data_IF_197607028143
#
_entry.id   IF_197607028143
#
_cell.length_a   1.000
_cell.length_b   1.000
_cell.length_c   1.000
_cell.angle_alpha   90.00
_cell.angle_beta   90.00
_cell.angle_gamma   90.00
#
_symmetry.space_group_name_H-M   'P 1'
#
loop_
_entity.id
_entity.type
_entity.pdbx_description
1 polymer ?
#
# COMPACT_ATOMS: atom_id res chain seq x y z
N UNK A 1 -12.10 -7.45 -5.30
CA UNK A 1 -13.40 -7.10 -5.03
C UNK A 1 -13.79 -5.61 -5.62
N UNK A 2 -14.86 -5.16 -6.16
CA UNK A 2 -15.23 -4.34 -6.97
C UNK A 2 -14.66 -3.01 -6.39
N UNK A 3 -14.29 -2.66 -4.95
CA UNK A 3 -14.13 -1.61 -4.27
C UNK A 3 -12.61 -1.24 -4.50
N UNK A 4 -11.74 -1.97 -5.40
CA UNK A 4 -9.88 -1.92 -5.45
C UNK A 4 -9.52 -2.43 -4.38
N UNK A 5 -10.01 -2.93 -3.20
CA UNK A 5 -9.48 -3.03 -2.04
C UNK A 5 -9.62 -4.74 -1.81
N UNK A 6 -8.51 -5.51 -1.60
CA UNK A 6 -8.30 -6.85 -1.79
C UNK A 6 -7.74 -7.47 -0.63
N UNK A 7 -7.45 -8.62 -0.30
CA UNK A 7 -6.64 -9.52 0.53
C UNK A 7 -6.07 -9.85 -0.35
N UNK A 8 -4.30 -9.84 0.24
CA UNK A 8 -3.12 -10.26 -0.68
C UNK A 8 -2.53 -11.61 0.41
N UNK A 9 -2.47 -12.77 -0.69
CA UNK A 9 -1.30 -13.79 -0.07
C UNK A 9 -0.22 -13.80 -1.10
N UNK A 10 0.71 -13.62 -0.47
CA UNK A 10 2.30 -13.90 -1.25
C UNK A 10 2.84 -14.51 -0.75
N UNK A 11 3.41 -15.90 -1.29
CA UNK A 11 4.67 -16.36 -1.26
C UNK A 11 5.94 -16.52 -1.86
N UNK A 12 6.55 -16.05 -1.20
CA UNK A 12 8.16 -16.22 -1.95
C UNK A 12 8.85 -17.31 -1.58
N UNK A 13 9.21 -17.79 -2.80
CA UNK A 13 9.86 -19.09 -3.24
C UNK A 13 11.09 -19.74 -2.60
N UNK A 14 11.82 -18.35 -1.56
CA UNK A 14 13.08 -18.46 -0.73
C UNK A 14 13.29 -18.06 0.64
N UNK A 15 11.26 -18.16 0.77
CA UNK A 15 11.30 -17.16 2.05
C UNK A 15 10.92 -18.41 3.39
N UNK A 16 10.76 -17.64 4.49
CA UNK A 16 10.25 -19.18 5.71
C UNK A 16 9.15 -18.34 6.08
N UNK A 17 8.72 -17.45 5.08
CA UNK A 17 7.35 -16.40 5.70
C UNK A 17 6.34 -16.44 4.52
N UNK A 18 5.07 -16.47 4.94
CA UNK A 18 4.10 -16.36 3.93
C UNK A 18 3.41 -14.95 4.10
N UNK A 19 3.32 -14.00 3.42
CA UNK A 19 2.85 -12.67 3.45
C UNK A 19 1.32 -12.53 3.42
N UNK A 20 0.66 -11.64 3.84
CA UNK A 20 -0.37 -12.13 4.14
C UNK A 20 -1.51 -10.54 4.23
N UNK A 21 -2.00 -9.89 3.62
CA UNK A 21 -2.38 -8.44 4.25
C UNK A 21 -3.39 -8.04 3.30
N UNK A 22 -3.91 -6.76 3.66
CA UNK A 22 -4.63 -6.11 2.47
C UNK A 22 -3.91 -5.25 1.45
N UNK A 23 -4.07 -5.21 0.40
CA UNK A 23 -3.50 -4.60 -0.73
C UNK A 23 -4.69 -3.58 -1.44
N UNK A 24 -4.18 -1.94 -1.68
CA UNK A 24 -5.35 -1.08 -2.70
C UNK A 24 -4.25 -0.65 -3.46
N UNK A 25 -4.56 -0.77 -4.94
CA UNK A 25 -4.20 -0.92 -6.01
C UNK A 25 -5.12 0.29 -6.82
N UNK A 26 -4.27 1.17 -7.76
CA UNK A 26 -4.76 2.40 -8.43
C UNK A 26 -5.56 1.69 -9.58
N UNK A 27 -6.75 1.28 -9.81
CA UNK A 27 -7.55 0.64 -11.17
C UNK A 27 -7.80 1.54 -11.98
N UNK A 28 -7.89 0.61 -13.30
CA UNK A 28 -7.61 1.63 -14.28
C UNK A 28 -9.02 2.45 -14.81
N UNK A 29 -10.13 1.81 -14.47
CA UNK A 29 -11.49 2.43 -14.86
C UNK A 29 -12.15 3.55 -13.55
N UNK A 30 -12.85 4.37 -13.55
CA UNK A 30 -13.18 5.11 -13.28
C UNK A 30 -13.60 5.64 -12.07
N UNK A 31 -13.19 4.80 -11.10
CA UNK A 31 -13.03 4.66 -9.27
C UNK A 31 -11.72 4.41 -9.18
N UNK A 32 -10.94 5.39 -8.81
CA UNK A 32 -9.55 4.92 -8.16
C UNK A 32 -9.73 5.04 -6.79
N UNK A 33 -10.16 4.20 -6.08
CA UNK A 33 -10.11 3.90 -5.00
C UNK A 33 -8.77 4.57 -4.06
N UNK A 34 -7.61 4.59 -4.30
CA UNK A 34 -6.15 5.33 -3.72
C UNK A 34 -5.87 6.46 -3.98
N UNK A 35 -6.41 7.34 -5.28
CA UNK A 35 -6.90 8.64 -5.20
C UNK A 35 -7.98 8.85 -4.00
N UNK A 36 -8.96 8.34 -3.91
CA UNK A 36 -9.85 8.63 -2.79
C UNK A 36 -9.32 8.37 -1.46
N UNK A 37 -9.01 7.50 -1.29
CA UNK A 37 -8.02 7.47 0.12
C UNK A 37 -6.93 8.28 0.11
N UNK A 38 -6.52 8.83 -0.68
CA UNK A 38 -5.53 10.06 -0.16
C UNK A 38 -6.08 11.13 -0.06
N UNK A 39 -7.29 11.34 -0.90
CA UNK A 39 -7.47 12.56 -0.57
C UNK A 39 -8.30 12.85 0.88
N UNK A 40 -9.37 11.76 0.76
CA UNK A 40 -9.76 11.29 2.49
C UNK A 40 -8.80 11.51 3.48
N UNK A 41 -7.70 10.43 3.75
CA UNK A 41 -7.26 10.66 4.80
C UNK A 41 -6.08 12.26 4.79
N UNK A 42 -5.97 12.81 3.98
CA UNK A 42 -5.41 14.13 3.93
C UNK A 42 -6.30 15.30 4.41
N UNK A 43 -7.99 15.01 4.36
CA UNK A 43 -9.28 15.98 4.59
C UNK A 43 -9.06 15.63 6.30
N UNK A 44 -9.62 14.72 6.60
CA UNK A 44 -9.32 13.67 7.84
C UNK A 44 -8.81 12.52 8.49
N UNK A 45 -8.02 12.47 8.81
CA UNK A 45 -6.71 11.33 8.75
C UNK A 45 -7.23 10.26 9.72
N UNK A 46 -7.52 8.98 9.50
CA UNK A 46 -7.79 7.99 10.77
C UNK A 46 -7.40 7.37 10.52
N UNK A 47 -6.44 6.97 10.08
CA UNK A 47 -5.05 5.42 9.87
C UNK A 47 -4.54 5.90 11.39
N UNK A 48 -3.83 6.79 11.72
CA UNK A 48 -3.57 6.49 12.87
C UNK A 48 -4.32 6.12 14.01
N UNK A 49 -5.14 6.78 13.80
CA UNK A 49 -6.44 5.97 15.06
C UNK A 49 -6.51 4.56 15.07
N UNK A 50 -6.62 4.13 13.92
CA UNK A 50 -6.79 2.74 13.64
C UNK A 50 -5.56 2.28 13.67
N UNK A 51 -4.59 2.43 13.80
CA UNK A 51 -3.12 1.55 13.93
C UNK A 51 -2.78 1.62 15.05
N UNK A 52 -3.07 2.52 16.30
CA UNK A 52 -3.10 2.51 17.48
C UNK A 52 -4.06 1.73 18.08
N UNK A 53 -5.15 1.35 17.57
CA UNK A 53 -6.30 0.31 18.58
C UNK A 53 -6.06 -0.77 18.11
N UNK A 54 -4.90 -1.41 17.03
CA UNK A 54 -4.21 -2.54 16.84
C UNK A 54 -4.24 -3.17 17.75
N UNK A 55 -3.88 -4.75 18.16
CA UNK A 55 -3.06 -5.51 19.03
C UNK A 55 -1.80 -5.87 18.13
N UNK A 56 -0.45 -5.95 19.06
CA UNK A 56 1.01 -5.67 17.94
C UNK A 56 0.83 -5.19 16.73
N UNK A 57 0.63 -3.95 17.06
CA UNK A 57 0.96 -2.67 15.79
C UNK A 57 2.01 -2.79 15.12
N UNK A 58 3.46 -3.39 16.15
CA UNK A 58 4.93 -3.62 16.12
C UNK A 58 4.79 -4.81 15.41
N UNK A 59 3.88 -5.79 14.37
CA UNK A 59 4.26 -6.89 13.54
C UNK A 59 3.26 -6.26 12.06
N UNK A 60 2.77 -5.29 12.35
CA UNK A 60 1.94 -5.57 11.14
C UNK A 60 2.62 -3.86 10.40
N UNK A 61 3.06 -4.41 8.89
CA UNK A 61 3.95 -3.80 8.23
C UNK A 61 2.97 -2.96 7.41
N UNK A 62 3.60 -1.98 6.94
CA UNK A 62 2.87 -0.35 6.38
C UNK A 62 3.85 -0.22 4.78
N UNK A 63 3.53 -0.59 4.10
CA UNK A 63 4.22 -0.19 2.68
C UNK A 63 3.42 0.55 1.65
N UNK A 64 4.16 1.40 1.37
CA UNK A 64 3.65 2.34 0.18
C UNK A 64 4.69 2.45 -1.27
N UNK A 65 4.12 2.07 -2.06
CA UNK A 65 5.04 1.94 -2.88
C UNK A 65 4.69 2.88 -4.44
N UNK A 66 5.53 2.75 -5.88
CA UNK A 66 5.26 3.57 -6.88
C UNK A 66 5.46 2.06 -7.94
N UNK A 67 4.43 1.74 -9.03
CA UNK A 67 4.28 1.24 -9.62
C UNK A 67 3.86 -0.24 -9.38
N UNK A 68 3.75 -0.09 -8.42
CA UNK A 68 3.76 -2.17 -7.67
C UNK A 68 2.92 -3.08 -8.47
N UNK A 69 1.63 -2.31 -9.67
CA UNK A 69 1.35 -3.34 -10.17
C UNK A 69 1.76 -4.34 -11.07
N UNK A 70 2.87 -4.01 -11.18
CA UNK A 70 3.92 -4.74 -12.22
C UNK A 70 5.16 -4.78 -11.77
N UNK A 71 5.42 -5.13 -10.54
CA UNK A 71 6.52 -5.01 -9.96
C UNK A 71 7.22 -6.11 -10.57
N UNK A 72 6.30 -7.01 -10.99
CA UNK A 72 6.72 -8.80 -11.16
C UNK A 72 7.39 -9.34 -12.51
N UNK A 73 7.07 -8.08 -13.57
CA UNK A 73 7.06 -7.86 -14.94
C UNK A 73 8.25 -6.96 -15.60
N UNK A 74 8.50 -6.17 -14.45
CA UNK A 74 9.27 -4.41 -14.65
C UNK A 74 10.60 -4.99 -14.24
N UNK A 75 11.69 -3.74 -14.49
CA UNK A 75 12.91 -3.45 -13.97
C UNK A 75 12.47 -2.84 -12.52
N UNK A 76 13.16 -3.21 -11.43
CA UNK A 76 12.93 -2.09 -9.84
C UNK A 76 13.46 -1.10 -10.58
N UNK A 77 12.76 -0.23 -9.75
CA UNK A 77 13.13 1.38 -9.72
C UNK A 77 13.86 1.24 -8.77
N UNK A 78 14.72 2.67 -8.76
CA UNK A 78 15.97 2.67 -7.18
C UNK A 78 14.50 3.75 -5.89
N UNK A 79 13.54 4.51 -6.99
CA UNK A 79 12.72 4.88 -5.41
C UNK A 79 11.00 3.87 -5.41
N UNK A 80 11.21 2.81 -5.68
CA UNK A 80 10.35 2.35 -5.49
C UNK A 80 9.32 2.23 -4.12
N UNK A 81 9.80 2.70 -3.24
CA UNK A 81 9.28 2.92 -1.45
C UNK A 81 9.11 4.14 -1.41
N UNK A 82 7.88 4.62 -1.23
CA UNK A 82 7.60 5.79 -0.93
C UNK A 82 7.52 6.04 0.55
N UNK A 83 8.46 7.10 0.95
CA UNK A 83 8.97 7.04 2.48
C UNK A 83 10.32 6.71 2.78
N UNK A 84 11.07 5.63 2.09
CA UNK A 84 12.48 5.22 2.06
C UNK A 84 12.24 4.37 2.38
N UNK A 85 11.36 3.47 3.03
CA UNK A 85 11.27 2.07 4.11
C UNK A 85 9.66 1.75 4.03
N UNK A 86 9.98 0.51 4.32
CA UNK A 86 8.54 -0.19 5.24
C UNK A 86 8.45 -0.17 7.00
N UNK A 87 7.45 0.37 7.34
CA UNK A 87 7.26 0.79 8.69
C UNK A 87 6.50 -0.25 9.19
N UNK A 88 6.53 -0.30 10.47
CA UNK A 88 5.46 -0.93 11.60
C UNK A 88 4.47 -0.25 11.79
N UNK A 89 2.74 -0.51 11.62
CA UNK A 89 1.38 0.75 12.46
C UNK A 89 2.17 0.83 13.26
N UNK A 90 2.99 0.97 14.46
CA UNK A 90 3.44 1.52 15.72
C UNK A 90 4.65 2.44 15.45
N UNK A 91 5.37 2.26 14.39
CA UNK A 91 6.85 3.16 14.04
C UNK A 91 6.18 4.60 12.99
N UNK A 92 5.12 4.57 12.22
CA UNK A 92 4.18 5.78 12.05
C UNK A 92 3.81 6.73 12.80
N UNK A 93 4.05 7.39 12.50
CA UNK A 93 4.06 9.06 13.41
C UNK A 93 2.71 9.84 12.02
N UNK A 94 2.54 10.69 12.38
CA UNK A 94 1.54 11.48 12.15
C UNK A 94 2.29 12.44 10.81
N UNK A 95 3.65 12.74 11.17
CA UNK A 95 4.52 13.21 10.19
C UNK A 95 5.19 12.31 9.22
N UNK A 96 5.38 11.21 9.44
CA UNK A 96 5.65 10.09 8.36
C UNK A 96 4.35 9.62 7.59
N UNK A 97 3.18 9.57 8.01
CA UNK A 97 2.02 9.41 7.13
C UNK A 97 1.50 10.45 6.11
N UNK A 98 1.55 11.62 6.88
CA UNK A 98 1.72 13.13 5.90
C UNK A 98 2.92 12.91 4.32
N UNK A 99 4.07 12.52 5.28
CA UNK A 99 5.37 12.63 4.05
C UNK A 99 4.69 11.49 3.02
N UNK A 100 4.19 10.28 3.22
CA UNK A 100 3.82 9.03 2.67
C UNK A 100 2.79 9.23 1.73
N UNK A 101 1.74 10.23 2.20
CA UNK A 101 0.36 10.36 1.60
C UNK A 101 0.76 11.57 0.06
N UNK A 102 1.70 12.49 0.66
CA UNK A 102 2.28 13.20 -0.37
C UNK A 102 2.81 13.42 -1.47
N UNK A 103 3.49 11.89 -1.02
CA UNK A 103 4.77 11.04 -2.02
C UNK A 103 3.80 10.49 -2.81
N UNK A 104 2.62 9.72 -2.13
CA UNK A 104 2.10 9.23 -3.46
C UNK A 104 0.95 9.70 -3.85
N UNK A 105 0.68 11.30 -3.56
CA UNK A 105 -0.33 11.90 -4.26
C UNK A 105 0.78 12.66 -5.30
N UNK A 106 2.65 12.14 -5.40
CA UNK A 106 3.33 13.00 -6.28
C UNK A 106 2.72 11.56 -7.70
N UNK A 107 2.33 10.41 -7.31
CA UNK A 107 2.17 9.32 -8.41
C UNK A 107 1.39 9.60 -9.16
N UNK A 108 -0.07 10.61 -8.87
CA UNK A 108 -1.13 11.14 -9.70
C UNK A 108 -1.02 12.17 -10.59
N UNK A 109 -1.80 12.75 -11.63
CA UNK A 109 -1.97 13.33 -12.58
C UNK A 109 -2.54 14.49 -11.78
N UNK A 110 -2.66 15.45 -11.12
CA UNK A 110 -3.58 16.82 -10.52
C UNK A 110 -4.55 17.15 -11.70
N UNK A 111 -3.82 17.37 -13.04
CA UNK A 111 -4.44 17.63 -14.26
C UNK A 111 -5.62 16.87 -14.34
N UNK A 112 -5.48 15.37 -13.95
CA UNK A 112 -6.89 14.78 -14.56
C UNK A 112 -8.02 14.33 -13.49
N UNK A 113 -7.90 15.07 -12.51
CA UNK A 113 -8.58 14.79 -10.72
C UNK A 113 -8.27 13.96 -10.31
N UNK A 114 -6.76 13.92 -10.23
CA UNK A 114 -6.36 12.85 -9.85
C UNK A 114 -6.33 11.30 -9.95
N UNK A 115 -7.22 11.30 -10.97
CA UNK A 115 -7.69 9.98 -11.48
C UNK A 115 -6.80 8.96 -12.86
N UNK A 116 -5.54 9.47 -13.37
CA UNK A 116 -4.60 9.20 -14.08
C UNK A 116 -3.29 8.94 -13.23
N UNK A 117 -2.07 8.20 -13.58
CA UNK A 117 -1.36 8.08 -13.46
C UNK A 117 -0.44 9.46 -14.04
N UNK A 118 0.31 9.97 -12.99
CA UNK A 118 1.44 10.96 -13.62
C UNK A 118 2.79 10.04 -14.45
N UNK A 119 3.26 10.58 -15.20
CA UNK A 119 4.65 10.58 -15.89
C UNK A 119 5.96 10.73 -15.14
N UNK A 120 6.58 9.82 -14.70
CA UNK A 120 8.11 10.50 -13.95
C UNK A 120 8.93 9.76 -14.92
N UNK A 121 10.24 10.13 -14.64
CA UNK A 121 11.74 10.00 -15.14
C UNK A 121 12.14 9.25 -13.83
N UNK A 122 12.42 7.82 -13.80
CA UNK A 122 13.22 7.46 -12.71
C UNK A 122 14.33 6.22 -13.39
N UNK A 123 14.66 6.45 -12.40
CA UNK A 123 16.42 5.35 -12.28
C UNK A 123 16.23 4.03 -11.94
N UNK A 124 16.38 2.71 -13.22
CA UNK A 124 16.42 1.68 -12.79
C UNK A 124 17.22 0.88 -12.20
N UNK A 125 16.95 0.59 -10.54
CA UNK A 125 17.72 -0.20 -9.92
C UNK A 125 18.90 -1.45 -10.68
N UNK A 126 20.43 -1.11 -10.59
CA UNK A 126 21.56 -1.57 -10.92
C UNK A 126 22.21 -1.64 -12.45
N UNK A 127 21.57 -0.62 -12.92
CA UNK A 127 22.00 0.10 -14.22
C UNK A 127 21.83 1.45 -14.45
N UNK A 128 21.41 2.23 -13.91
CA UNK A 128 21.69 3.47 -13.71
C UNK A 128 20.92 4.22 -15.19
N UNK A 129 20.49 3.42 -15.92
CA UNK A 129 19.19 4.10 -16.52
C UNK A 129 17.78 4.88 -16.25
N UNK A 130 17.78 5.79 -17.03
CA UNK A 130 16.72 6.51 -16.70
C UNK A 130 15.61 5.93 -17.76
N UNK A 131 14.41 6.19 -17.29
CA UNK A 131 13.20 5.75 -18.21
C UNK A 131 12.10 7.12 -17.69
N UNK A 132 11.29 7.27 -18.61
CA UNK A 132 9.77 7.28 -18.25
C UNK A 132 8.68 6.13 -18.06
N UNK A 133 8.08 6.51 -16.58
CA UNK A 133 7.50 5.57 -16.40
C UNK A 133 6.19 6.40 -16.16
N UNK A 134 4.65 5.61 -16.33
CA UNK A 134 3.32 6.16 -15.74
C UNK A 134 3.66 5.45 -13.67
N UNK A 135 3.55 6.52 -13.11
CA UNK A 135 3.44 5.81 -11.79
C UNK A 135 2.23 5.49 -11.36
N UNK A 136 2.21 4.98 -10.08
CA UNK A 136 0.72 4.07 -9.60
C UNK A 136 1.16 3.98 -8.26
N UNK A 137 0.47 4.90 -7.05
CA UNK A 137 0.55 4.59 -5.49
C UNK A 137 -0.30 2.99 -5.34
N UNK A 138 0.63 2.46 -4.50
CA UNK A 138 0.37 1.26 -4.36
C UNK A 138 0.65 1.04 -2.72
N UNK A 139 -0.37 1.08 -1.41
CA UNK A 139 -0.86 0.51 -0.66
C UNK A 139 -0.88 -0.68 0.32
N UNK A 140 0.44 -1.37 0.48
CA UNK A 140 0.01 -3.11 1.28
C UNK A 140 0.29 -2.41 3.05
N UNK A 141 -0.36 -3.48 3.37
CA UNK A 141 -0.80 -3.43 4.82
C UNK A 141 -0.83 -4.95 5.60
N UNK A 142 0.30 -5.07 6.03
CA UNK A 142 0.27 -7.05 5.95
C UNK A 142 1.05 -7.25 7.02
N UNK A 143 1.12 -8.67 7.48
CA UNK A 143 1.60 -9.08 8.40
C UNK A 143 2.69 -10.47 7.83
N UNK A 144 4.28 -10.96 8.47
CA UNK A 144 4.30 -11.92 7.72
C UNK A 144 4.31 -13.16 8.86
N UNK A 145 3.96 -14.09 8.33
CA UNK A 145 3.58 -15.22 8.92
C UNK A 145 4.65 -16.36 8.64
N UNK A 146 5.24 -16.87 9.86
CA UNK A 146 6.29 -18.06 9.40
C UNK A 146 5.53 -19.15 9.18
N UNK A 147 5.96 -19.98 8.19
CA UNK A 147 5.77 -21.22 8.13
C UNK A 147 5.30 -22.11 9.15
N UNK A 148 4.34 -22.97 9.39
CA UNK A 148 3.72 -23.45 10.36
C UNK A 148 2.55 -24.92 10.26
N UNK A 149 2.77 -25.75 10.88
CA UNK A 149 2.48 -26.70 10.96
C UNK A 149 0.66 -26.74 10.32
N UNK A 150 0.46 -25.32 10.84
CA UNK A 150 -1.07 -25.16 10.90
C UNK A 150 -1.21 -23.44 10.80
N UNK A 151 -0.99 -23.58 9.54
CA UNK A 151 -0.99 -22.13 8.58
C UNK A 151 -2.25 -21.58 8.33
N UNK A 152 -3.16 -22.66 8.26
CA UNK A 152 -4.38 -22.16 7.66
C UNK A 152 -5.22 -21.21 8.96
N UNK A 153 -4.66 -22.25 9.76
CA UNK A 153 -5.07 -21.05 10.93
C UNK A 153 -4.47 -19.74 11.51
N UNK A 154 -3.26 -19.65 11.50
CA UNK A 154 -2.55 -18.37 11.57
C UNK A 154 -2.61 -17.72 10.39
N UNK A 155 -3.37 -17.93 9.26
CA UNK A 155 -4.03 -16.73 8.37
C UNK A 155 -5.52 -16.22 8.86
N UNK A 156 -5.89 -17.26 9.31
CA UNK A 156 -7.04 -16.89 10.21
C UNK A 156 -7.19 -15.76 10.83
N UNK A 157 -5.82 -15.73 11.96
CA UNK A 157 -5.67 -15.10 12.78
C UNK A 157 -5.17 -13.78 12.79
N UNK A 158 -4.37 -13.65 11.76
CA UNK A 158 -3.66 -12.61 10.71
C UNK A 158 -4.98 -12.17 10.29
N UNK A 159 -5.67 -12.29 9.51
CA UNK A 159 -7.21 -11.74 9.00
C UNK A 159 -8.22 -11.38 9.86
N UNK A 160 -8.25 -12.09 11.31
CA UNK A 160 -9.34 -11.45 11.92
C UNK A 160 -8.04 -10.31 12.28
N UNK A 161 -7.14 -9.82 12.77
CA UNK A 161 -5.79 -9.04 12.94
C UNK A 161 -6.36 -7.29 12.20
N UNK A 162 -6.19 -8.00 10.89
CA UNK A 162 -6.06 -7.38 9.73
C UNK A 162 -7.45 -6.54 9.21
N UNK A 163 -8.04 -7.20 9.87
CA UNK A 163 -9.93 -6.75 9.38
C UNK A 163 -10.20 -5.36 10.04
N UNK A 164 -9.89 -4.74 10.55
CA UNK A 164 -10.07 -3.01 11.12
C UNK A 164 -9.28 -2.22 9.95
N UNK A 165 -8.29 -2.72 10.11
CA UNK A 165 -7.53 -2.02 8.76
C UNK A 165 -8.23 -2.31 7.03
N UNK A 166 -8.75 -3.29 6.93
CA UNK A 166 -9.71 -3.74 5.73
C UNK A 166 -10.55 -3.00 5.59
N UNK A 167 -11.52 -2.52 6.42
CA UNK A 167 -12.54 -1.75 7.21
C UNK A 167 -12.30 -0.17 7.15
N UNK A 168 -10.96 0.08 7.34
CA UNK A 168 -10.95 1.46 7.31
C UNK A 168 -10.65 1.74 5.62
N UNK A 169 -9.71 0.38 5.09
CA UNK A 169 -8.93 1.43 3.40
C UNK A 169 -10.38 1.08 2.63
N UNK A 170 -11.35 0.04 3.14
CA UNK A 170 -12.90 0.15 2.29
C UNK A 170 -13.73 1.77 2.88
N UNK A 171 -13.46 2.03 3.82
CA UNK A 171 -14.01 3.28 4.31
C UNK A 171 -13.56 4.42 3.56
N UNK A 172 -12.27 4.83 3.88
CA UNK A 172 -11.57 5.63 3.24
C UNK A 172 -11.51 5.55 1.25
N UNK A 173 -11.18 4.72 1.21
CA UNK A 173 -11.37 4.55 -0.13
C UNK A 173 -12.41 4.90 -1.32
N UNK A 174 -13.80 5.13 -0.65
CA UNK A 174 -15.37 5.59 -1.17
C UNK A 174 -15.02 7.33 -1.77
N UNK A 175 -16.31 7.07 -2.65
CA UNK A 175 -15.87 8.33 -3.47
C UNK A 175 -16.05 9.48 -2.58
N UNK A 176 -15.70 10.48 -2.50
CA UNK A 176 -15.94 11.95 -2.05
C UNK A 176 -17.20 12.68 -2.98
N UNK A 177 -18.25 12.90 -2.01
CA UNK A 177 -19.14 13.45 -2.94
C UNK A 177 -19.72 15.11 -2.96
#
# INVERSE_FOLDING_TARGET
GADGVQWQLVLHTNSEFVRFGVNLEGIKDSNWPIANLLINEIEDPDFLRVCSSLPESEQINVLWRRDAWQAASRPIIDEQVIGGSTLTCNEVTSEVWELMLNEALDCLDETKDFRARAKKTVTLSGSGVTKEMDMSPHLQIYIDISQSSDIKNDLRIAQERLMPIYEWTIEASKDIH
#
